data_IF_834893796917
#
_entry.id   IF_834893796917
#
_cell.length_a   1.000
_cell.length_b   1.000
_cell.length_c   1.000
_cell.angle_alpha   90.00
_cell.angle_beta   90.00
_cell.angle_gamma   90.00
#
_symmetry.space_group_name_H-M   'P 1'
#
loop_
_entity.id
_entity.type
_entity.pdbx_description
1 polymer ?
#
# COMPACT_ATOMS: atom_id res chain seq x y z
N UNK A 1 -5.72 -6.60 -31.59
CA UNK A 1 -5.56 -6.03 -29.95
C UNK A 1 -6.75 -5.34 -29.29
N UNK A 2 -7.29 -5.66 -28.37
CA UNK A 2 -8.22 -4.66 -27.45
C UNK A 2 -7.22 -3.59 -27.07
N UNK A 3 -7.58 -2.36 -27.45
CA UNK A 3 -6.84 -0.91 -26.72
C UNK A 3 -7.15 -1.12 -25.28
N UNK A 4 -6.27 -1.30 -24.19
CA UNK A 4 -6.33 -1.04 -22.91
C UNK A 4 -6.22 0.36 -22.65
N UNK A 5 -7.46 0.28 -21.47
CA UNK A 5 -7.67 1.57 -20.71
C UNK A 5 -7.23 1.72 -19.80
N UNK A 6 -6.02 2.14 -19.69
CA UNK A 6 -5.16 3.33 -18.24
C UNK A 6 -5.88 4.04 -17.19
N UNK A 7 -7.16 3.98 -17.43
CA UNK A 7 -7.63 4.91 -16.57
C UNK A 7 -7.02 5.78 -15.80
N UNK A 8 -6.18 6.81 -16.34
CA UNK A 8 -5.23 7.66 -15.64
C UNK A 8 -6.59 8.76 -15.42
N UNK A 9 -5.97 9.38 -13.89
CA UNK A 9 -7.15 10.54 -13.47
C UNK A 9 -6.77 11.80 -14.53
N UNK A 10 -7.74 12.79 -15.10
CA UNK A 10 -7.24 14.15 -15.52
C UNK A 10 -6.95 15.37 -14.77
N UNK A 11 -6.82 15.91 -16.01
CA UNK A 11 -5.74 17.67 -14.75
C UNK A 11 -4.13 17.50 -15.14
N UNK A 12 -3.48 18.47 -14.92
CA UNK A 12 -2.37 18.87 -15.00
C UNK A 12 -1.88 17.44 -13.79
N UNK A 13 -0.23 17.11 -14.34
CA UNK A 13 0.47 16.39 -13.55
C UNK A 13 0.27 16.28 -12.32
N UNK A 14 1.07 17.72 -12.23
CA UNK A 14 1.05 18.02 -10.47
C UNK A 14 0.02 17.37 -9.76
N UNK A 15 -0.91 18.07 -10.28
CA UNK A 15 -2.16 18.07 -9.43
C UNK A 15 -3.28 16.88 -9.57
N UNK A 16 -3.12 15.78 -10.72
CA UNK A 16 -3.63 15.08 -10.87
C UNK A 16 -3.83 13.93 -10.19
N UNK A 17 -2.76 13.40 -8.80
CA UNK A 17 -3.33 12.29 -7.68
C UNK A 17 -3.82 12.64 -6.80
N UNK A 18 -3.51 14.01 -6.67
CA UNK A 18 -4.06 14.98 -5.50
C UNK A 18 -5.48 14.96 -5.80
N UNK A 19 -5.59 15.67 -6.57
CA UNK A 19 -7.21 15.82 -7.15
C UNK A 19 -8.13 14.50 -7.27
N UNK A 20 -7.72 13.35 -7.64
CA UNK A 20 -8.26 12.43 -7.78
C UNK A 20 -8.17 12.21 -6.31
N UNK A 21 -7.82 11.81 -5.14
CA UNK A 21 -7.74 11.36 -3.96
C UNK A 21 -8.61 11.86 -3.46
N UNK A 22 -9.10 13.25 -3.51
CA UNK A 22 -9.80 14.33 -2.83
C UNK A 22 -11.31 14.54 -3.40
N UNK A 23 -11.30 13.57 -4.28
CA UNK A 23 -12.63 13.38 -4.66
C UNK A 23 -13.12 12.08 -5.13
N UNK A 24 -12.46 10.78 -5.10
CA UNK A 24 -12.53 9.75 -5.30
C UNK A 24 -13.33 9.51 -4.08
N UNK A 25 -14.93 8.46 -4.21
CA UNK A 25 -16.19 8.08 -3.45
C UNK A 25 -15.29 7.08 -2.54
N UNK A 26 -15.49 7.49 -1.39
CA UNK A 26 -15.19 6.43 -0.07
C UNK A 26 -15.97 4.77 0.01
N UNK A 27 -15.38 4.30 0.37
CA UNK A 27 -15.80 2.75 0.64
C UNK A 27 -16.60 2.49 1.76
N UNK A 28 -17.56 2.25 1.59
CA UNK A 28 -18.77 1.85 2.37
C UNK A 28 -18.40 0.12 3.24
N UNK A 29 -17.91 0.45 4.58
CA UNK A 29 -17.71 -1.23 5.16
C UNK A 29 -18.29 -2.06 4.19
N UNK A 30 -19.67 -2.06 4.33
CA UNK A 30 -20.27 -3.31 3.32
C UNK A 30 -19.52 -3.64 2.03
N UNK A 31 -19.23 -2.66 1.45
CA UNK A 31 -18.38 -2.85 0.34
C UNK A 31 -17.10 -3.21 0.40
N UNK A 32 -16.43 -3.55 1.01
CA UNK A 32 -15.10 -4.00 1.18
C UNK A 32 -14.53 -5.22 0.34
N UNK A 33 -16.02 -6.13 0.82
CA UNK A 33 -15.69 -7.51 -0.07
C UNK A 33 -16.18 -7.62 -1.58
N UNK A 34 -16.31 -6.71 -2.31
CA UNK A 34 -16.98 -6.80 -3.47
C UNK A 34 -15.41 -6.37 -4.23
N UNK A 35 -14.60 -5.25 -3.36
CA UNK A 35 -13.23 -4.98 -4.35
C UNK A 35 -12.28 -6.19 -3.91
N UNK A 36 -11.47 -6.43 -5.00
CA UNK A 36 -10.65 -7.20 -4.93
C UNK A 36 -9.37 -5.75 -4.95
N UNK A 37 -7.97 -6.18 -4.58
CA UNK A 37 -6.98 -5.42 -4.36
C UNK A 37 -5.97 -5.81 -4.83
N UNK A 38 -5.04 -5.37 -5.71
CA UNK A 38 -3.84 -6.41 -6.56
C UNK A 38 -2.65 -5.27 -5.64
N UNK A 39 -1.82 -6.20 -5.60
CA UNK A 39 -0.45 -5.60 -4.48
C UNK A 39 0.65 -6.16 -5.35
N UNK A 40 1.24 -5.79 -5.54
CA UNK A 40 2.61 -5.25 -6.25
C UNK A 40 3.89 -5.54 -5.81
N UNK A 41 4.74 -6.32 -5.55
CA UNK A 41 5.50 -6.33 -4.27
C UNK A 41 5.59 -7.21 -2.93
N UNK A 42 5.95 -8.41 -3.09
CA UNK A 42 5.59 -9.17 -1.50
C UNK A 42 6.92 -8.15 -0.67
N UNK A 43 7.89 -7.12 -0.71
CA UNK A 43 8.70 -6.54 0.14
C UNK A 43 7.76 -6.24 1.54
N UNK A 44 8.83 -5.35 2.48
CA UNK A 44 8.03 -4.49 3.99
C UNK A 44 7.00 -3.84 3.57
N UNK A 45 6.51 -3.33 2.74
CA UNK A 45 5.82 -2.27 2.48
C UNK A 45 4.05 -2.73 1.53
N UNK A 46 4.69 -3.69 0.77
CA UNK A 46 3.74 -4.48 0.11
C UNK A 46 2.80 -5.49 1.33
N UNK A 47 3.43 -6.41 1.08
CA UNK A 47 3.28 -7.18 2.75
C UNK A 47 2.27 -6.81 3.87
N UNK A 48 3.26 -5.59 4.52
CA UNK A 48 2.20 -4.72 5.06
C UNK A 48 0.92 -4.02 5.03
N UNK A 49 0.56 -3.61 3.85
CA UNK A 49 -0.72 -3.27 2.78
C UNK A 49 -1.47 -4.34 3.00
N UNK A 50 -1.04 -5.31 2.36
CA UNK A 50 -1.60 -6.72 2.09
C UNK A 50 -2.54 -7.44 3.31
N UNK A 51 -1.57 -7.19 4.57
CA UNK A 51 -2.09 -7.86 5.68
C UNK A 51 -3.68 -6.79 5.97
N UNK A 52 -3.07 -5.43 6.07
CA UNK A 52 -3.64 -4.02 6.72
C UNK A 52 -4.92 -4.77 5.90
N UNK A 53 -5.12 -4.69 4.93
CA UNK A 53 -6.21 -4.72 3.49
C UNK A 53 -6.99 -5.55 3.62
N UNK A 54 -6.02 -6.85 4.20
CA UNK A 54 -7.11 -8.36 4.36
C UNK A 54 -8.15 -8.15 5.40
N UNK A 55 -6.99 -7.73 6.61
CA UNK A 55 -8.14 -7.73 8.33
C UNK A 55 -9.11 -6.61 7.87
N UNK A 56 -9.10 -5.95 7.50
CA UNK A 56 -10.22 -4.27 6.96
C UNK A 56 -10.84 -5.51 6.07
N UNK A 57 -10.95 -6.44 5.63
CA UNK A 57 -11.92 -7.76 5.07
C UNK A 57 -12.29 -7.04 3.14
N UNK A 58 -11.01 -6.61 2.67
CA UNK A 58 -10.86 -6.81 1.34
C UNK A 58 -10.48 -8.05 0.94
N UNK A 59 -10.37 -8.22 -0.36
CA UNK A 59 -10.26 -9.52 -1.01
C UNK A 59 -8.58 -8.89 -1.94
N UNK A 60 -7.60 -9.68 -1.06
CA UNK A 60 -6.26 -9.39 -1.66
C UNK A 60 -5.71 -10.00 -2.83
N UNK A 61 -5.30 -9.75 -3.28
CA UNK A 61 -3.80 -10.89 -4.28
C UNK A 61 -2.96 -10.04 -4.18
N UNK A 62 -1.75 -10.88 -3.80
CA UNK A 62 -0.20 -10.46 -3.56
C UNK A 62 0.49 -11.29 -4.99
N UNK A 63 1.32 -9.86 -5.84
CA UNK A 63 2.28 -10.62 -6.73
C UNK A 63 3.61 -10.07 -6.57
N UNK A 64 4.28 -11.07 -6.73
CA UNK A 64 5.56 -11.13 -6.63
C UNK A 64 6.93 -11.62 -8.36
N UNK A 65 7.37 -10.75 -8.20
CA UNK A 65 8.34 -11.52 -9.56
C UNK A 65 9.33 -12.29 -8.94
N UNK A 66 9.85 -12.27 -7.49
CA UNK A 66 10.79 -13.20 -6.89
C UNK A 66 10.26 -14.85 -7.02
N UNK A 67 11.13 -15.85 -7.01
CA UNK A 67 10.73 -17.18 -6.87
C UNK A 67 10.00 -17.16 -5.35
N UNK A 68 10.63 -16.52 -4.03
CA UNK A 68 9.69 -16.62 -2.68
C UNK A 68 9.18 -15.02 -2.87
N UNK A 69 8.37 -14.85 -2.47
CA UNK A 69 7.65 -13.57 -1.57
C UNK A 69 8.73 -13.16 -0.43
N UNK A 70 9.13 -14.00 0.18
CA UNK A 70 10.34 -13.70 1.62
C UNK A 70 11.98 -12.81 0.53
N UNK A 71 11.97 -12.94 -0.90
CA UNK A 71 13.35 -12.57 -1.41
C UNK A 71 13.14 -10.76 -1.94
N UNK A 72 12.12 -10.12 -1.13
CA UNK A 72 12.45 -8.95 -1.46
C UNK A 72 13.47 -8.35 -0.83
N UNK A 73 14.26 -6.91 -1.38
CA UNK A 73 15.56 -6.71 -0.56
C UNK A 73 15.18 -6.13 0.76
N UNK A 74 14.01 -5.92 1.18
CA UNK A 74 13.77 -5.64 2.76
C UNK A 74 14.14 -6.70 3.77
N UNK A 75 14.75 -8.39 3.34
CA UNK A 75 14.96 -8.94 4.15
C UNK A 75 16.55 -8.81 4.45
N UNK A 76 17.25 -8.05 3.85
CA UNK A 76 18.92 -7.68 3.67
C UNK A 76 18.51 -6.92 4.96
N UNK A 77 17.58 -5.89 5.42
CA UNK A 77 17.98 -4.84 6.75
C UNK A 77 18.59 -5.33 7.57
N UNK A 78 19.07 -4.57 8.43
CA UNK A 78 19.95 -5.10 9.14
C UNK A 78 20.35 -4.29 10.39
N UNK A 79 19.76 -2.84 10.48
CA UNK A 79 20.28 -2.08 11.38
C UNK A 79 18.75 -1.95 12.74
N UNK A 80 17.28 -1.54 12.02
CA UNK A 80 16.25 -1.62 12.65
C UNK A 80 15.61 -0.21 12.28
N UNK A 81 14.29 -0.10 13.08
CA UNK A 81 13.01 0.94 12.06
C UNK A 81 13.22 1.85 13.87
N UNK A 82 13.46 2.92 12.87
CA UNK A 82 12.79 4.05 13.60
C UNK A 82 11.62 4.53 13.99
N UNK A 83 11.41 4.41 15.52
CA UNK A 83 10.19 5.30 15.72
C UNK A 83 10.18 6.02 17.35
N UNK A 84 9.36 7.15 17.36
CA UNK A 84 9.75 7.69 18.50
C UNK A 84 8.98 7.26 20.00
N UNK A 85 9.36 6.02 20.49
CA UNK A 85 9.13 5.80 21.85
C UNK A 85 8.91 6.50 23.05
N UNK A 86 7.81 6.63 23.87
CA UNK A 86 7.27 7.81 24.90
C UNK A 86 8.33 6.64 26.07
N UNK A 87 9.42 6.88 26.17
CA UNK A 87 10.63 6.50 27.54
C UNK A 87 10.80 7.68 27.89
N UNK A 88 10.74 7.65 29.18
CA UNK A 88 10.72 8.56 29.77
C UNK A 88 12.21 9.26 29.67
N UNK A 89 12.63 10.18 29.28
CA UNK A 89 13.90 10.66 29.33
C UNK A 89 14.96 10.06 27.76
N UNK A 90 14.46 9.81 27.03
CA UNK A 90 14.27 9.81 25.60
C UNK A 90 14.90 10.34 25.10
N UNK A 91 14.26 12.17 24.85
CA UNK A 91 14.41 13.29 24.29
C UNK A 91 14.09 13.36 22.66
N UNK A 92 12.90 12.49 21.91
CA UNK A 92 12.73 12.20 21.01
C UNK A 92 11.74 12.93 20.65
N UNK A 93 12.01 14.01 19.52
CA UNK A 93 11.50 15.29 19.14
C UNK A 93 10.02 14.79 18.10
N UNK A 94 8.85 14.80 18.14
CA UNK A 94 7.63 14.33 17.64
C UNK A 94 7.54 16.15 16.86
#
# INVERSE_FOLDING_TARGET
MSKLDSKIPDGALEQKWTSYRSTVPLVNPANKRNLEILVVGSGLAGSSVAATLAEMGYKVKVFCFQDSARRAHSIAAQGGINAAKNYQNDGDSV
#
